data_IF_270035658227
#
_entry.id   IF_270035658227
#
_cell.length_a   1.000
_cell.length_b   1.000
_cell.length_c   1.000
_cell.angle_alpha   90.00
_cell.angle_beta   90.00
_cell.angle_gamma   90.00
#
_symmetry.space_group_name_H-M   'P 1'
#
loop_
_entity.id
_entity.type
_entity.pdbx_description
1 polymer ?
#
# COMPACT_ATOMS: atom_id res chain seq x y z
N UNK A 1 -9.03 2.67 72.67
CA UNK A 1 -9.02 2.94 71.44
C UNK A 1 -8.54 4.80 71.74
N UNK A 2 -7.51 5.04 71.84
CA UNK A 2 -7.06 6.44 71.96
C UNK A 2 -7.67 7.41 70.95
N UNK A 3 -8.05 8.41 71.09
CA UNK A 3 -8.66 9.38 70.32
C UNK A 3 -7.65 9.88 69.60
N UNK A 4 -6.17 9.59 69.82
CA UNK A 4 -5.29 10.36 68.83
C UNK A 4 -5.22 9.20 67.96
N UNK A 5 -5.50 7.55 68.14
CA UNK A 5 -4.98 6.85 67.05
C UNK A 5 -6.30 6.84 66.11
N UNK A 6 -7.51 7.16 66.71
CA UNK A 6 -8.69 7.27 65.44
C UNK A 6 -8.53 8.37 64.84
N UNK A 7 -7.90 9.24 65.31
CA UNK A 7 -7.50 10.79 64.71
C UNK A 7 -6.85 10.04 63.68
N UNK A 8 -5.61 9.58 64.14
CA UNK A 8 -4.56 9.25 62.83
C UNK A 8 -5.01 8.68 61.55
N UNK A 9 -5.60 7.47 61.92
CA UNK A 9 -6.48 6.60 60.79
C UNK A 9 -7.24 7.11 60.05
N UNK A 10 -8.23 8.48 60.65
CA UNK A 10 -8.96 8.92 60.22
C UNK A 10 -8.22 9.58 58.87
N UNK A 11 -7.24 10.30 59.34
CA UNK A 11 -6.40 11.02 58.41
C UNK A 11 -5.34 10.22 57.46
N UNK A 12 -5.35 9.01 57.81
CA UNK A 12 -4.31 8.12 56.61
C UNK A 12 -5.53 7.88 55.22
N UNK A 13 -6.85 7.33 55.81
CA UNK A 13 -7.73 7.17 55.34
C UNK A 13 -8.14 7.85 53.97
N UNK A 14 -8.22 9.28 54.91
CA UNK A 14 -8.87 10.33 53.95
C UNK A 14 -7.85 10.97 52.94
N UNK A 15 -5.96 10.87 53.18
CA UNK A 15 -5.46 11.10 52.32
C UNK A 15 -5.41 10.03 51.36
N UNK A 16 -5.11 8.46 51.47
CA UNK A 16 -5.56 7.68 50.80
C UNK A 16 -6.87 7.61 49.71
N UNK A 17 -7.66 8.17 50.20
CA UNK A 17 -8.84 8.10 49.53
C UNK A 17 -8.90 9.59 48.25
N UNK A 18 -8.21 10.48 48.77
CA UNK A 18 -7.77 11.61 47.88
C UNK A 18 -6.83 11.02 46.91
N UNK A 19 -5.65 10.74 47.63
CA UNK A 19 -4.89 10.06 46.09
C UNK A 19 -5.86 9.17 45.67
N UNK A 20 -6.69 8.35 45.65
CA UNK A 20 -7.12 7.33 44.29
C UNK A 20 -7.90 7.89 43.77
N UNK A 21 -8.99 9.16 44.10
CA UNK A 21 -9.58 9.86 43.47
C UNK A 21 -8.84 10.89 42.67
N UNK A 22 -7.68 11.79 42.91
CA UNK A 22 -6.84 12.00 42.09
C UNK A 22 -6.36 11.34 41.28
N UNK A 23 -6.01 10.21 41.22
CA UNK A 23 -5.21 8.71 40.14
C UNK A 23 -6.17 8.58 39.05
N UNK A 24 -7.66 8.62 39.66
CA UNK A 24 -8.81 7.87 38.92
C UNK A 24 -9.39 9.34 38.05
N UNK A 25 -9.33 10.37 38.73
CA UNK A 25 -9.50 11.69 37.89
C UNK A 25 -8.14 12.19 36.99
N UNK A 26 -7.23 11.83 37.77
CA UNK A 26 -5.79 11.83 36.46
C UNK A 26 -5.80 11.39 35.20
N UNK A 27 -6.58 9.76 35.64
CA UNK A 27 -6.85 8.92 34.77
C UNK A 27 -7.77 9.21 33.09
N UNK A 28 -8.63 10.17 33.24
CA UNK A 28 -9.14 10.84 32.41
C UNK A 28 -9.01 12.56 32.42
N UNK A 29 -8.04 12.86 31.51
CA UNK A 29 -8.23 14.19 30.48
C UNK A 29 -7.68 15.12 30.96
N UNK A 30 -6.45 16.06 30.41
CA UNK A 30 -5.79 16.97 29.73
C UNK A 30 -5.99 18.48 30.79
N UNK A 31 -5.07 19.34 30.12
CA UNK A 31 -4.96 19.59 28.63
C UNK A 31 -3.50 20.81 28.48
N UNK A 32 -3.13 20.80 27.10
CA UNK A 32 -2.05 21.77 26.30
C UNK A 32 -0.94 22.30 27.44
N UNK A 33 0.08 22.51 26.80
CA UNK A 33 1.07 24.37 26.69
C UNK A 33 2.32 23.94 25.67
N UNK A 34 1.95 23.55 24.76
CA UNK A 34 3.14 24.35 23.68
C UNK A 34 2.45 25.18 22.52
N UNK A 35 2.90 26.16 22.29
CA UNK A 35 2.40 27.04 21.67
C UNK A 35 1.34 27.15 20.16
N UNK A 36 0.41 27.54 19.93
CA UNK A 36 -0.02 27.82 18.59
C UNK A 36 0.87 28.13 17.66
N UNK A 37 1.41 28.09 17.31
CA UNK A 37 2.24 28.48 15.84
C UNK A 37 1.77 27.46 14.32
N UNK A 38 1.17 27.94 13.56
CA UNK A 38 0.97 27.23 12.21
C UNK A 38 0.31 26.03 11.81
N UNK A 39 -0.91 26.55 11.51
CA UNK A 39 -2.41 25.93 10.97
C UNK A 39 -1.26 24.98 9.41
N UNK A 40 -1.40 23.26 9.65
CA UNK A 40 -1.08 23.06 8.41
C UNK A 40 -2.12 21.64 8.40
N UNK A 41 -3.74 22.16 7.88
CA UNK A 41 -4.43 20.89 7.50
C UNK A 41 -3.94 19.44 7.87
N UNK A 42 -4.32 18.69 8.75
CA UNK A 42 -4.79 16.98 8.89
C UNK A 42 -5.05 16.57 7.54
N UNK A 43 -3.60 15.77 7.03
CA UNK A 43 -4.34 14.43 5.61
C UNK A 43 -4.76 13.40 6.42
N UNK A 44 -6.02 12.68 6.84
CA UNK A 44 -6.41 11.97 6.81
C UNK A 44 -5.65 11.05 7.44
N UNK A 45 -6.15 9.94 8.33
CA UNK A 45 -5.17 8.78 8.93
C UNK A 45 -4.86 7.88 7.96
N UNK A 46 -3.27 8.02 7.96
CA UNK A 46 -2.63 7.00 6.88
C UNK A 46 -2.87 5.52 7.94
N UNK A 47 -2.91 4.38 6.66
CA UNK A 47 -3.00 3.46 7.64
C UNK A 47 -1.79 2.87 7.91
N UNK A 48 -1.82 2.48 9.14
CA UNK A 48 -0.54 1.62 9.73
C UNK A 48 0.20 0.89 8.60
N UNK A 49 2.02 1.38 9.17
CA UNK A 49 3.09 1.05 7.89
C UNK A 49 2.82 -0.64 7.75
N UNK A 50 1.70 -1.12 6.94
CA UNK A 50 2.18 -3.07 6.71
C UNK A 50 3.86 -3.03 6.24
N UNK A 51 3.78 -3.34 6.45
CA UNK A 51 5.47 -3.83 6.38
C UNK A 51 5.48 -3.48 4.92
N UNK A 52 6.32 -2.08 4.92
CA UNK A 52 6.41 -1.21 3.53
C UNK A 52 7.02 -2.33 2.45
N UNK A 53 5.96 -2.41 1.37
CA UNK A 53 6.37 -3.10 0.16
C UNK A 53 7.63 -2.78 -0.44
N UNK A 54 8.74 -3.89 -0.56
CA UNK A 54 9.43 -3.27 -1.53
C UNK A 54 9.11 -3.56 -2.91
N UNK A 55 9.31 -1.65 -3.71
CA UNK A 55 8.77 -1.79 -4.96
C UNK A 55 9.61 -2.34 -6.06
N UNK A 56 9.50 -2.76 -6.68
CA UNK A 56 10.65 -3.08 -7.68
C UNK A 56 10.33 -2.64 -9.22
N UNK A 57 11.19 -1.89 -10.23
CA UNK A 57 10.33 -1.51 -11.33
C UNK A 57 10.92 -3.17 -12.21
N UNK A 58 9.68 -3.21 -13.30
CA UNK A 58 10.24 -4.50 -14.40
C UNK A 58 10.61 -3.80 -15.31
N UNK A 59 11.49 -4.61 -16.49
CA UNK A 59 11.63 -4.28 -17.82
C UNK A 59 10.49 -3.50 -18.01
N UNK A 60 10.93 -2.75 -19.53
CA UNK A 60 9.87 -2.51 -20.63
C UNK A 60 9.47 -3.15 -20.87
N UNK A 61 8.13 -3.29 -21.27
CA UNK A 61 7.63 -4.25 -21.83
C UNK A 61 6.64 -3.72 -23.35
N UNK A 62 7.04 -4.60 -24.24
CA UNK A 62 6.75 -3.97 -25.56
C UNK A 62 6.19 -4.99 -26.32
N UNK A 63 4.48 -5.05 -26.36
CA UNK A 63 3.47 -5.33 -27.30
C UNK A 63 2.84 -4.89 -28.36
N UNK A 64 3.27 -5.71 -29.76
CA UNK A 64 2.04 -5.40 -30.91
C UNK A 64 0.47 -5.63 -30.65
N UNK A 65 -0.01 -4.50 -30.77
CA UNK A 65 -1.30 -4.78 -30.36
C UNK A 65 -2.46 -4.32 -32.12
N UNK A 66 -3.64 -5.30 -32.22
CA UNK A 66 -4.08 -5.07 -33.53
C UNK A 66 -5.45 -4.74 -32.76
N UNK A 67 -5.82 -3.82 -33.69
CA UNK A 67 -7.58 -3.40 -33.91
C UNK A 67 -7.92 -4.37 -34.63
N UNK A 68 -7.70 -4.74 -35.53
CA UNK A 68 -8.13 -5.36 -37.07
C UNK A 68 -8.10 -4.22 -37.95
N UNK A 69 -8.02 -3.07 -37.85
CA UNK A 69 -8.06 -1.93 -38.86
C UNK A 69 -6.18 -1.39 -38.67
N UNK A 70 -5.84 -1.25 -37.81
CA UNK A 70 -4.20 -0.52 -37.54
C UNK A 70 -3.54 -1.09 -36.24
N UNK A 71 -2.08 -1.37 -36.81
CA UNK A 71 -1.56 -2.09 -35.30
C UNK A 71 -0.84 -0.80 -34.61
N UNK A 72 -0.49 -1.24 -33.37
CA UNK A 72 -0.09 -0.22 -32.34
C UNK A 72 0.98 -0.83 -31.64
N UNK A 73 1.97 -0.74 -31.14
CA UNK A 73 3.05 -0.20 -30.73
C UNK A 73 2.48 -0.21 -28.99
N UNK A 74 2.36 -1.53 -27.98
CA UNK A 74 2.26 -0.67 -26.55
C UNK A 74 3.23 -0.81 -25.97
N UNK A 75 4.16 0.26 -25.39
CA UNK A 75 5.37 0.11 -24.53
C UNK A 75 4.85 0.64 -23.19
N UNK A 76 4.89 -0.81 -22.08
CA UNK A 76 4.68 -0.63 -20.69
C UNK A 76 5.63 -0.38 -19.60
N UNK A 77 5.58 0.33 -19.06
CA UNK A 77 6.77 0.21 -17.96
C UNK A 77 5.68 0.02 -16.36
N UNK A 78 5.77 -1.03 -15.77
CA UNK A 78 5.32 -1.36 -14.86
C UNK A 78 6.15 -1.01 -13.47
N UNK A 79 6.01 -1.09 -11.98
CA UNK A 79 6.48 -1.27 -11.07
C UNK A 79 5.84 -2.20 -10.08
N UNK A 80 6.33 -3.15 -8.95
CA UNK A 80 5.77 -4.22 -8.68
C UNK A 80 6.02 -3.76 -7.17
N UNK A 81 5.03 -4.08 -6.38
CA UNK A 81 5.06 -3.84 -4.78
C UNK A 81 4.76 -5.14 -4.60
N UNK A 82 6.04 -5.78 -4.15
CA UNK A 82 6.07 -7.21 -3.20
C UNK A 82 6.19 -7.08 -1.60
N UNK A 83 5.76 -8.28 -1.19
CA UNK A 83 5.67 -8.42 0.01
C UNK A 83 7.06 -9.08 0.64
N UNK A 84 7.68 -9.98 0.27
CA UNK A 84 9.27 -10.50 0.45
C UNK A 84 10.40 -10.07 -0.81
N UNK A 85 11.39 -9.40 -0.13
CA UNK A 85 12.74 -9.22 -0.86
C UNK A 85 13.01 -10.19 -1.63
N UNK A 86 13.21 -11.44 -1.35
CA UNK A 86 13.22 -12.89 -2.37
C UNK A 86 12.51 -12.72 -3.56
N UNK A 87 11.77 -12.55 -3.61
CA UNK A 87 10.39 -12.53 -4.98
C UNK A 87 10.89 -11.52 -5.47
N UNK A 88 11.36 -10.23 -5.29
CA UNK A 88 12.49 -9.79 -6.63
C UNK A 88 13.56 -10.64 -7.75
N UNK A 89 14.03 -11.42 -7.02
CA UNK A 89 15.24 -12.26 -7.46
C UNK A 89 14.40 -12.95 -8.72
N UNK A 90 13.21 -13.61 -8.01
CA UNK A 90 12.29 -14.50 -9.02
C UNK A 90 11.62 -13.96 -10.24
N UNK A 91 11.10 -12.51 -9.67
CA UNK A 91 10.30 -11.92 -10.92
C UNK A 91 11.59 -11.56 -11.53
N UNK A 92 12.82 -11.32 -11.40
CA UNK A 92 13.76 -10.71 -12.29
C UNK A 92 14.55 -12.27 -13.24
N UNK A 93 14.23 -13.49 -12.25
CA UNK A 93 14.58 -14.73 -13.39
C UNK A 93 13.91 -14.81 -14.45
N UNK A 94 12.28 -15.07 -13.98
CA UNK A 94 11.23 -15.20 -14.52
C UNK A 94 10.81 -13.72 -15.56
N UNK A 95 11.33 -12.64 -15.64
CA UNK A 95 11.27 -11.45 -16.59
C UNK A 95 10.83 -11.95 -17.81
N UNK A 96 11.38 -12.81 -18.49
CA UNK A 96 11.06 -13.00 -20.09
C UNK A 96 9.47 -13.82 -20.04
N UNK A 97 9.18 -14.99 -18.81
CA UNK A 97 7.96 -15.33 -18.84
C UNK A 97 6.77 -14.43 -18.55
N UNK A 98 7.12 -13.33 -17.66
CA UNK A 98 6.55 -12.31 -17.08
C UNK A 98 5.86 -11.61 -18.52
N UNK A 99 6.97 -11.17 -19.05
CA UNK A 99 6.60 -10.42 -20.45
C UNK A 99 6.21 -11.18 -21.51
N UNK A 100 5.88 -12.42 -21.81
CA UNK A 100 5.42 -12.91 -22.73
C UNK A 100 4.01 -13.24 -22.50
N UNK A 101 3.72 -13.87 -20.79
CA UNK A 101 2.16 -13.44 -20.44
C UNK A 101 1.54 -12.40 -20.78
N UNK A 102 2.58 -11.20 -20.00
CA UNK A 102 1.81 -10.11 -20.13
C UNK A 102 1.60 -9.16 -21.91
N UNK A 103 2.18 -9.40 -22.62
CA UNK A 103 2.31 -9.60 -24.32
C UNK A 103 0.55 -10.45 -24.67
N UNK A 104 0.77 -11.46 -24.37
CA UNK A 104 -0.57 -12.44 -24.49
C UNK A 104 -1.64 -12.02 -23.95
N UNK A 105 -1.61 -11.53 -22.56
CA UNK A 105 -2.50 -10.56 -21.47
C UNK A 105 -3.50 -9.54 -23.14
N UNK A 106 -2.29 -8.65 -23.31
CA UNK A 106 -2.57 -7.27 -23.93
C UNK A 106 -3.11 -7.51 -25.14
N UNK A 107 -3.19 -8.88 -25.73
CA UNK A 107 -3.78 -9.11 -27.42
C UNK A 107 -4.73 -9.53 -26.87
N UNK A 108 -5.86 -9.39 -25.81
CA UNK A 108 -7.21 -9.81 -25.54
C UNK A 108 -7.95 -8.89 -25.02
N UNK A 109 -7.21 -7.67 -24.87
CA UNK A 109 -7.98 -6.30 -24.79
C UNK A 109 -8.48 -5.48 -25.62
N UNK A 110 -9.44 -4.60 -25.81
CA UNK A 110 -9.87 -4.12 -26.91
C UNK A 110 -8.35 -2.72 -27.16
N UNK A 111 -8.15 -2.18 -28.07
CA UNK A 111 -7.29 -1.19 -28.13
C UNK A 111 -7.69 0.47 -27.24
N UNK A 112 -9.10 0.50 -27.44
CA UNK A 112 -9.74 1.13 -26.56
C UNK A 112 -9.54 1.25 -24.91
N UNK A 113 -9.46 -0.06 -24.74
CA UNK A 113 -9.03 -0.20 -22.89
C UNK A 113 -7.50 0.05 -22.66
N UNK A 114 -7.00 -0.14 -23.67
CA UNK A 114 -5.10 0.02 -24.08
C UNK A 114 -4.66 1.44 -24.21
N UNK A 115 -5.69 2.37 -24.60
CA UNK A 115 -5.33 3.82 -24.84
C UNK A 115 -5.34 4.75 -23.57
N UNK A 116 -6.22 4.17 -22.69
CA UNK A 116 -6.17 4.97 -21.04
C UNK A 116 -5.80 4.15 -20.32
N UNK A 117 -4.82 3.83 -19.82
CA UNK A 117 -4.14 3.22 -18.89
C UNK A 117 -4.46 3.41 -18.01
N UNK A 118 -5.61 2.34 -17.00
CA UNK A 118 -5.45 2.84 -15.01
C UNK A 118 -7.12 3.23 -15.18
N UNK A 119 -7.45 3.68 -16.44
CA UNK A 119 -9.08 3.92 -16.20
C UNK A 119 -9.81 2.65 -15.82
N UNK A 120 -9.26 1.84 -16.20
CA UNK A 120 -9.56 0.24 -16.43
C UNK A 120 -9.10 -0.25 -15.03
N UNK A 121 -9.53 -0.50 -13.94
CA UNK A 121 -9.56 -1.18 -12.83
C UNK A 121 -9.14 -2.62 -12.77
N UNK A 122 -9.46 -3.58 -14.44
CA UNK A 122 -9.42 -4.55 -14.32
C UNK A 122 -8.41 -4.72 -15.04
N UNK A 123 -7.80 -3.72 -16.03
CA UNK A 123 -6.47 -3.86 -16.29
C UNK A 123 -5.36 -3.98 -15.45
N UNK A 124 -5.18 -2.87 -14.39
CA UNK A 124 -4.15 -3.30 -13.25
C UNK A 124 -4.40 -4.48 -12.45
N UNK A 125 -5.79 -5.19 -11.95
CA UNK A 125 -5.56 -6.36 -11.63
C UNK A 125 -5.52 -7.63 -12.22
N UNK A 126 -6.20 -7.15 -13.64
CA UNK A 126 -5.16 -8.32 -14.30
C UNK A 126 -3.48 -8.91 -14.67
N UNK A 127 -2.95 -7.49 -14.68
CA UNK A 127 -1.68 -7.42 -14.57
C UNK A 127 -1.38 -8.19 -13.29
N UNK A 128 -1.69 -7.82 -12.42
CA UNK A 128 -1.55 -8.27 -10.86
C UNK A 128 -1.50 -9.88 -11.01
N UNK A 129 -3.35 -10.58 -11.00
CA UNK A 129 -2.93 -11.62 -11.33
C UNK A 129 -2.08 -12.39 -12.23
N UNK A 130 -1.93 -11.63 -13.65
CA UNK A 130 -0.81 -12.79 -14.19
C UNK A 130 0.75 -12.98 -13.70
N UNK A 131 0.89 -11.53 -12.98
CA UNK A 131 2.63 -11.66 -12.57
C UNK A 131 2.00 -12.69 -11.58
N UNK A 132 1.64 -12.70 -10.49
CA UNK A 132 1.04 -13.55 -9.14
C UNK A 132 0.81 -15.46 -10.16
N UNK A 133 0.26 -15.73 -11.48
CA UNK A 133 0.51 -17.04 -11.56
C UNK A 133 1.79 -17.63 -11.94
N UNK A 134 2.39 -16.67 -12.44
CA UNK A 134 3.83 -17.04 -12.58
C UNK A 134 4.90 -16.93 -11.66
N UNK A 135 4.66 -16.66 -10.55
CA UNK A 135 5.12 -16.95 -9.01
C UNK A 135 4.51 -18.30 -7.92
N UNK A 136 6.04 -19.02 -7.37
CA UNK A 136 5.65 -20.11 -6.75
C UNK A 136 5.10 -19.93 -5.70
N UNK A 137 4.00 -20.70 -5.57
CA UNK A 137 3.15 -20.21 -4.15
C UNK A 137 3.89 -20.40 -2.92
N UNK A 138 4.23 -19.66 -1.90
CA UNK A 138 4.84 -19.65 -0.65
C UNK A 138 5.72 -18.60 -0.76
N UNK A 139 6.33 -18.26 -1.92
CA UNK A 139 7.53 -17.65 -2.11
C UNK A 139 7.50 -16.17 -2.17
N UNK A 140 6.04 -15.76 -2.25
CA UNK A 140 5.78 -14.35 -2.08
C UNK A 140 4.94 -14.01 -2.84
N UNK A 141 4.06 -12.86 -2.92
CA UNK A 141 3.44 -12.40 -4.00
C UNK A 141 3.57 -11.03 -4.31
N UNK A 142 3.36 -10.45 -5.34
CA UNK A 142 2.81 -9.16 -5.78
C UNK A 142 1.35 -8.54 -5.21
N UNK A 143 1.96 -7.62 -4.22
CA UNK A 143 0.70 -7.41 -3.68
C UNK A 143 0.12 -5.73 -4.17
N UNK A 144 0.59 -5.00 -5.21
CA UNK A 144 0.41 -4.05 -5.99
C UNK A 144 1.17 -3.61 -7.27
N UNK A 145 0.21 -3.72 -8.28
CA UNK A 145 1.13 -3.45 -9.39
C UNK A 145 0.99 -1.99 -10.31
N UNK A 146 1.97 -1.08 -10.05
CA UNK A 146 2.04 -0.11 -10.73
C UNK A 146 2.12 0.48 -12.10
N UNK A 147 1.72 1.21 -12.89
CA UNK A 147 2.05 1.54 -14.03
C UNK A 147 2.32 3.01 -14.09
N UNK A 148 3.80 2.58 -14.69
CA UNK A 148 4.79 4.00 -14.06
C UNK A 148 4.80 4.98 -15.53
N UNK A 149 4.98 4.51 -16.73
CA UNK A 149 4.50 4.76 -17.67
C UNK A 149 4.25 3.77 -19.20
N UNK A 150 3.13 4.34 -19.94
CA UNK A 150 2.39 4.02 -20.73
C UNK A 150 2.22 4.63 -22.12
N UNK A 151 2.56 3.96 -23.44
CA UNK A 151 2.93 4.94 -24.60
C UNK A 151 2.46 3.60 -25.80
N UNK A 152 1.41 4.46 -26.77
CA UNK A 152 0.69 3.16 -27.78
C UNK A 152 1.24 4.32 -28.96
N UNK A 153 2.24 3.11 -29.69
CA UNK A 153 2.24 4.12 -30.78
C UNK A 153 1.89 3.30 -32.43
N UNK A 154 0.72 4.03 -32.95
CA UNK A 154 0.37 3.26 -34.38
C UNK A 154 1.14 2.95 -35.21
N UNK A 155 1.60 1.79 -36.11
CA UNK A 155 2.32 1.26 -36.80
C UNK A 155 1.57 1.26 -37.95
N UNK A 156 2.27 2.04 -38.99
CA UNK A 156 1.91 2.95 -40.25
C UNK A 156 0.76 3.74 -40.23
N UNK A 157 1.39 5.10 -41.15
CA UNK A 157 0.83 6.25 -41.58
C UNK A 157 -0.46 6.21 -42.59
#
# INVERSE_FOLDING_TARGET
>A
MNITLRICLALLISISSILLVVGYLGGFSTPDLIPRTLSLSKPSAEPSPTSAGLTINLPAIVAPVDDGARFYYVQANLAVEIDRPATATIIRERHDQIDRYIMEMLHTYPVQDLRVPGQSVTLREDLKRTVNKLLPKGKGQVRNVYITNWLMTPVGS
#
